data_IF_033495018253
#
_entry.id   IF_033495018253
#
_cell.length_a   1.000
_cell.length_b   1.000
_cell.length_c   1.000
_cell.angle_alpha   90.00
_cell.angle_beta   90.00
_cell.angle_gamma   90.00
#
_symmetry.space_group_name_H-M   'P 1'
#
loop_
_entity.id
_entity.type
_entity.pdbx_description
1 polymer ?
#
# COMPACT_ATOMS: atom_id res chain seq x y z
N UNK A 1 -19.95 -19.05 -20.44
CA UNK A 1 -20.07 -17.53 -21.04
C UNK A 1 -20.09 -16.80 -20.35
N UNK A 2 -19.01 -16.35 -21.25
CA UNK A 2 -18.03 -14.52 -20.70
C UNK A 2 -19.68 -13.68 -21.21
N UNK A 3 -20.64 -13.27 -20.28
CA UNK A 3 -21.36 -12.14 -20.99
C UNK A 3 -21.30 -11.12 -21.33
N UNK A 4 -19.80 -10.73 -21.47
CA UNK A 4 -19.23 -9.64 -22.26
C UNK A 4 -18.03 -9.71 -23.44
N UNK A 5 -18.60 -11.36 -23.76
CA UNK A 5 -17.27 -11.32 -24.88
C UNK A 5 -18.26 -10.43 -26.33
N UNK A 6 -16.72 -9.98 -27.03
CA UNK A 6 -16.99 -8.94 -27.97
C UNK A 6 -17.78 -7.42 -27.89
N UNK A 7 -17.52 -6.88 -26.60
CA UNK A 7 -17.58 -5.79 -25.79
C UNK A 7 -16.26 -5.35 -25.79
N UNK A 8 -16.44 -3.82 -26.09
CA UNK A 8 -15.43 -2.76 -25.72
C UNK A 8 -15.62 -2.54 -24.37
N UNK A 9 -14.04 -2.33 -23.48
CA UNK A 9 -13.79 -1.41 -22.38
C UNK A 9 -15.06 -0.27 -21.80
N UNK A 10 -15.65 0.27 -23.10
CA UNK A 10 -15.98 1.98 -23.00
C UNK A 10 -17.73 0.77 -22.84
N UNK A 11 -17.85 -0.03 -23.28
CA UNK A 11 -19.72 -0.41 -23.50
C UNK A 11 -19.63 -1.17 -21.63
N UNK A 12 -18.56 -2.10 -21.40
CA UNK A 12 -18.37 -2.50 -20.76
C UNK A 12 -18.89 -1.83 -19.31
N UNK A 13 -18.07 -0.65 -18.81
CA UNK A 13 -17.83 0.44 -18.22
C UNK A 13 -19.28 1.16 -18.17
N UNK A 14 -20.26 1.77 -19.02
CA UNK A 14 -21.18 1.67 -19.14
C UNK A 14 -21.93 1.24 -18.34
N UNK A 15 -22.48 -0.24 -18.96
CA UNK A 15 -23.06 -1.16 -18.65
C UNK A 15 -23.21 -1.61 -17.10
N UNK A 16 -21.86 -1.24 -16.30
CA UNK A 16 -21.54 -2.17 -14.99
C UNK A 16 -21.55 -0.35 -14.21
N UNK A 17 -21.73 0.46 -14.87
CA UNK A 17 -21.52 1.96 -14.16
C UNK A 17 -22.17 2.17 -12.59
N UNK A 18 -23.53 1.54 -12.63
CA UNK A 18 -24.05 1.55 -11.30
C UNK A 18 -23.61 0.75 -10.46
N UNK A 19 -23.08 -0.68 -10.93
CA UNK A 19 -22.58 -1.60 -9.38
C UNK A 19 -21.59 -1.29 -9.36
N UNK A 20 -20.67 -0.51 -9.97
CA UNK A 20 -19.03 0.34 -9.56
C UNK A 20 -19.26 0.99 -8.87
N UNK A 21 -20.41 2.24 -9.23
CA UNK A 21 -21.08 3.21 -8.15
C UNK A 21 -21.33 2.73 -7.06
N UNK A 22 -22.08 2.04 -6.93
CA UNK A 22 -22.10 0.92 -5.82
C UNK A 22 -21.98 0.80 -4.46
N UNK A 23 -20.69 -0.02 -5.57
CA UNK A 23 -19.53 -0.68 -4.89
C UNK A 23 -18.21 -0.09 -4.23
N UNK A 24 -18.12 1.42 -5.06
CA UNK A 24 -17.03 2.70 -4.38
C UNK A 24 -17.82 2.94 -3.55
N UNK A 25 -19.09 2.97 -3.14
CA UNK A 25 -19.94 3.67 -2.22
C UNK A 25 -19.59 2.89 -1.03
N UNK A 26 -19.89 1.46 -1.01
CA UNK A 26 -19.63 0.88 0.29
C UNK A 26 -18.32 0.69 0.89
N UNK A 27 -17.48 0.62 -0.60
CA UNK A 27 -15.86 0.83 0.23
C UNK A 27 -15.72 2.35 0.47
N UNK A 28 -16.26 2.93 0.33
CA UNK A 28 -15.33 4.29 1.20
C UNK A 28 -16.60 4.72 2.54
N UNK A 29 -17.47 3.71 2.80
CA UNK A 29 -18.37 3.65 3.68
C UNK A 29 -17.73 2.77 4.85
N UNK A 30 -17.51 1.84 4.47
CA UNK A 30 -16.94 1.00 5.27
C UNK A 30 -15.32 1.02 5.52
N UNK A 31 -14.46 2.14 4.95
CA UNK A 31 -12.93 2.35 5.14
C UNK A 31 -12.71 2.78 6.48
N UNK A 32 -11.71 1.97 7.03
CA UNK A 32 -11.83 2.69 8.50
C UNK A 32 -10.65 2.09 9.25
N UNK A 33 -9.71 2.64 9.96
CA UNK A 33 -8.61 2.51 10.99
C UNK A 33 -8.29 1.11 11.12
N UNK A 34 -7.42 0.62 11.61
CA UNK A 34 -7.29 -0.99 12.45
C UNK A 34 -6.99 0.44 13.66
N UNK A 35 -7.04 -0.90 14.97
CA UNK A 35 -7.35 -0.79 16.02
C UNK A 35 -5.96 0.10 16.87
N UNK A 36 -6.15 1.32 17.19
CA UNK A 36 -4.62 1.93 17.51
C UNK A 36 -3.81 2.48 16.35
N UNK A 37 -4.00 2.44 15.04
CA UNK A 37 -3.28 3.71 13.98
C UNK A 37 -3.19 4.73 14.43
N UNK A 38 -4.53 5.53 14.80
CA UNK A 38 -4.21 6.97 15.03
C UNK A 38 -3.12 7.43 15.58
N UNK A 39 -3.55 6.57 16.76
CA UNK A 39 -2.50 6.81 18.23
C UNK A 39 -1.61 6.60 17.86
N UNK A 40 -1.37 5.77 17.57
CA UNK A 40 0.01 5.44 16.91
C UNK A 40 1.05 6.28 16.62
N UNK A 41 0.39 6.64 15.10
CA UNK A 41 1.48 7.40 14.28
C UNK A 41 0.94 8.65 14.83
N UNK A 42 0.01 8.97 15.67
CA UNK A 42 0.47 10.72 16.56
C UNK A 42 1.67 10.65 17.29
N UNK A 43 2.19 9.31 18.19
CA UNK A 43 2.99 9.39 18.72
C UNK A 43 3.76 9.58 18.44
N UNK A 44 4.32 8.51 16.64
CA UNK A 44 5.31 8.60 16.38
C UNK A 44 5.55 10.37 15.76
N UNK A 45 4.45 11.14 15.12
CA UNK A 45 4.75 12.41 14.59
C UNK A 45 5.35 13.52 15.90
N UNK A 46 4.58 12.88 17.27
CA UNK A 46 5.29 13.36 18.07
C UNK A 46 6.38 13.71 18.93
N UNK A 47 6.60 12.30 18.30
CA UNK A 47 8.78 11.81 19.07
C UNK A 47 9.72 12.28 17.86
N UNK A 48 8.97 13.60 16.44
CA UNK A 48 9.56 13.99 15.39
C UNK A 48 10.35 12.64 14.36
N UNK A 49 9.62 11.17 14.75
CA UNK A 49 9.45 10.54 13.38
C UNK A 49 8.74 10.95 12.16
N UNK A 50 9.67 11.13 11.01
CA UNK A 50 9.45 11.53 10.05
C UNK A 50 8.70 10.04 9.00
N UNK A 51 7.15 10.20 8.75
CA UNK A 51 6.03 9.42 8.18
C UNK A 51 6.13 9.81 7.16
N UNK A 52 6.63 8.64 5.62
CA UNK A 52 6.08 8.82 4.70
C UNK A 52 5.24 7.53 4.39
N UNK A 53 4.61 7.81 3.22
CA UNK A 53 3.46 6.88 2.77
C UNK A 53 4.35 6.68 1.45
N UNK A 54 4.16 5.30 0.97
CA UNK A 54 4.13 4.55 -0.28
C UNK A 54 3.07 3.28 -0.49
N UNK A 55 2.68 3.92 -1.57
CA UNK A 55 1.57 3.37 -2.44
C UNK A 55 1.34 2.74 -4.20
N UNK A 56 0.81 1.63 -4.21
CA UNK A 56 0.81 1.15 -5.76
C UNK A 56 -0.54 1.91 -5.95
N UNK A 57 -1.45 2.39 -5.53
CA UNK A 57 -2.64 3.09 -5.84
C UNK A 57 -2.10 4.57 -6.63
N UNK A 58 -2.96 4.72 -7.32
CA UNK A 58 -3.21 6.28 -7.87
C UNK A 58 -3.36 7.45 -7.04
N UNK A 59 -2.56 8.41 -7.36
CA UNK A 59 -2.87 9.62 -6.14
C UNK A 59 -4.33 10.02 -5.68
N UNK A 60 -5.15 10.04 -6.80
CA UNK A 60 -6.69 9.87 -6.05
C UNK A 60 -7.12 9.33 -4.85
N UNK A 61 -6.80 7.65 -4.88
CA UNK A 61 -6.82 6.83 -4.27
C UNK A 61 -6.57 6.46 -3.08
N UNK A 62 -4.79 7.10 -3.64
CA UNK A 62 -3.98 7.08 -1.99
C UNK A 62 -4.45 8.12 -0.86
N UNK A 63 -4.27 9.26 -1.31
CA UNK A 63 -4.27 10.63 -0.63
C UNK A 63 -5.61 10.84 0.08
N UNK A 64 -6.92 10.45 -0.93
CA UNK A 64 -8.09 10.34 -0.51
C UNK A 64 -8.37 9.45 0.90
N UNK A 65 -8.16 8.25 0.59
CA UNK A 65 -7.82 7.61 1.96
C UNK A 65 -7.98 7.91 3.36
N UNK A 66 -5.94 8.36 3.17
CA UNK A 66 -5.57 9.04 4.27
C UNK A 66 -6.48 10.41 4.72
N UNK A 67 -6.67 10.90 3.78
CA UNK A 67 -7.71 12.16 4.40
C UNK A 67 -8.64 12.19 5.36
N UNK A 68 -9.74 11.04 4.42
CA UNK A 68 -11.08 10.64 4.82
C UNK A 68 -11.04 9.61 6.20
N UNK A 69 -9.55 9.14 6.51
CA UNK A 69 -9.38 8.54 7.41
C UNK A 69 -8.84 9.59 8.72
N UNK A 70 -8.82 11.12 8.48
CA UNK A 70 -8.35 12.08 9.03
C UNK A 70 -6.61 11.40 9.81
N UNK A 71 -6.12 11.23 9.14
CA UNK A 71 -4.39 10.91 9.49
C UNK A 71 -3.75 11.36 8.25
N UNK A 72 -4.30 11.87 7.23
CA UNK A 72 -2.99 12.94 6.18
C UNK A 72 -2.10 13.78 6.80
N UNK A 73 -2.43 14.07 8.15
CA UNK A 73 -1.53 15.16 8.52
C UNK A 73 -0.25 14.36 9.25
N UNK A 74 -0.17 13.76 9.95
CA UNK A 74 1.32 13.00 10.05
C UNK A 74 1.78 12.52 9.25
N UNK A 75 1.45 12.25 7.47
CA UNK A 75 2.55 12.03 6.40
C UNK A 75 3.20 13.40 5.92
N UNK A 76 5.04 13.26 5.76
CA UNK A 76 5.21 14.18 5.33
C UNK A 76 4.86 14.61 3.61
N UNK A 77 5.17 13.06 3.33
CA UNK A 77 4.42 12.92 1.70
C UNK A 77 4.19 11.68 1.85
N UNK A 78 3.47 11.63 -0.19
CA UNK A 78 3.01 10.35 0.28
C UNK A 78 3.66 10.44 -1.38
N UNK A 79 4.23 8.89 -1.95
CA UNK A 79 4.35 8.05 -2.59
C UNK A 79 3.71 7.65 -3.56
N UNK A 80 3.03 7.80 -4.80
CA UNK A 80 2.09 7.04 -4.82
C UNK A 80 2.36 6.91 -6.88
N UNK A 81 1.64 5.66 -7.06
CA UNK A 81 1.53 6.09 -9.00
C UNK A 81 0.62 6.83 -9.91
N UNK A 82 0.93 7.42 -10.84
CA UNK A 82 0.58 8.24 -11.51
C UNK A 82 -0.75 7.73 -11.57
N UNK A 83 -1.91 8.75 -12.36
CA UNK A 83 -3.56 8.31 -12.22
C UNK A 83 -3.28 8.39 -14.19
N UNK A 84 -4.55 6.74 -14.14
CA UNK A 84 -4.16 6.83 -15.33
C UNK A 84 -5.31 7.93 -16.23
N UNK A 85 -5.92 8.55 -15.54
CA UNK A 85 -7.36 9.62 -15.57
C UNK A 85 -6.49 11.11 -15.32
N UNK A 86 -7.12 11.56 -16.52
CA UNK A 86 -7.09 13.62 -15.99
C UNK A 86 -8.05 13.81 -14.92
N UNK A 87 -7.37 14.10 -13.89
CA UNK A 87 -7.80 14.58 -12.81
C UNK A 87 -8.08 16.09 -12.55
N UNK A 88 -9.09 16.80 -12.91
CA UNK A 88 -9.06 18.08 -12.32
C UNK A 88 -9.31 18.58 -11.38
N UNK A 89 -8.87 17.54 -10.04
CA UNK A 89 -8.65 18.11 -8.48
C UNK A 89 -7.21 17.75 -8.95
N UNK A 90 -7.08 18.95 -8.03
CA UNK A 90 -5.22 19.85 -7.81
C UNK A 90 -5.04 18.77 -6.77
N UNK A 91 -3.75 18.69 -6.76
CA UNK A 91 -2.80 17.64 -6.47
C UNK A 91 -2.46 18.19 -4.95
N UNK A 92 -2.43 17.57 -3.77
CA UNK A 92 -2.17 18.04 -2.36
C UNK A 92 -0.43 17.73 -2.70
N UNK A 93 0.35 19.13 -2.37
CA UNK A 93 1.76 19.09 -2.52
C UNK A 93 2.35 17.76 -1.73
N UNK A 94 1.73 17.22 -1.29
CA UNK A 94 2.54 16.07 -0.21
C UNK A 94 3.04 14.73 -0.98
N UNK A 95 1.97 14.84 -2.26
CA UNK A 95 2.12 13.93 -3.03
C UNK A 95 3.02 13.82 -4.30
N UNK A 96 3.90 12.81 -4.35
CA UNK A 96 5.11 12.81 -4.91
C UNK A 96 4.91 11.43 -6.29
N UNK A 97 4.91 11.35 -7.00
CA UNK A 97 4.49 10.41 -8.14
C UNK A 97 5.81 9.39 -8.41
N UNK A 98 5.46 8.28 -8.25
CA UNK A 98 6.34 7.03 -8.60
C UNK A 98 5.87 5.92 -9.44
N UNK A 99 7.05 5.72 -10.84
CA UNK A 99 6.51 5.25 -12.09
C UNK A 99 6.48 3.61 -11.79
N UNK A 100 7.80 2.98 -10.85
CA UNK A 100 7.92 1.72 -10.78
C UNK A 100 7.14 1.28 -9.77
N UNK A 101 6.60 -0.53 -9.97
CA UNK A 101 6.10 -0.97 -9.22
C UNK A 101 6.86 -2.21 -8.08
N UNK A 102 5.77 -2.20 -7.25
CA UNK A 102 6.71 -3.32 -5.89
C UNK A 102 6.87 -4.41 -6.52
N UNK A 103 8.20 -5.18 -5.94
CA UNK A 103 9.20 -4.82 -5.33
C UNK A 103 10.31 -4.27 -6.61
N UNK A 104 10.38 -3.07 -5.75
CA UNK A 104 11.64 -2.24 -6.63
C UNK A 104 12.73 -1.30 -5.42
N UNK A 105 13.50 -1.46 -5.19
CA UNK A 105 14.42 -1.23 -4.15
C UNK A 105 14.88 0.04 -4.11
N UNK A 106 15.46 0.33 -5.43
CA UNK A 106 16.01 1.57 -5.91
C UNK A 106 15.05 2.92 -5.40
N UNK A 107 13.33 2.60 -5.63
CA UNK A 107 12.16 3.40 -5.23
C UNK A 107 12.45 3.60 -3.29
N UNK A 108 12.60 3.06 -2.72
CA UNK A 108 13.26 3.39 -1.17
C UNK A 108 14.35 3.61 -0.97
N UNK A 109 15.70 3.50 -1.65
CA UNK A 109 16.59 4.08 -1.73
C UNK A 109 16.11 5.73 -1.92
N UNK A 110 15.63 5.50 -3.15
CA UNK A 110 15.53 7.23 -3.52
C UNK A 110 14.51 7.91 -2.58
N UNK A 111 13.44 7.42 -1.66
CA UNK A 111 12.67 7.63 -0.56
C UNK A 111 14.15 8.65 0.07
N UNK A 112 14.03 7.70 0.71
CA UNK A 112 15.52 8.15 1.68
C UNK A 112 16.50 8.95 1.25
N UNK A 113 16.52 9.36 0.00
CA UNK A 113 17.22 10.25 -0.53
C UNK A 113 16.70 11.22 -0.28
N UNK A 114 15.67 11.55 -0.97
CA UNK A 114 14.83 13.09 -0.77
C UNK A 114 14.33 13.40 0.19
N UNK A 115 14.27 12.13 0.66
CA UNK A 115 13.96 13.10 2.83
C UNK A 115 14.96 12.98 3.69
N UNK A 116 16.09 13.03 2.94
CA UNK A 116 17.53 13.34 3.24
C UNK A 116 17.42 12.37 5.01
N UNK A 117 17.54 11.09 4.53
CA UNK A 117 17.16 9.81 5.83
C UNK A 117 18.24 9.02 5.47
N UNK A 118 18.88 8.56 6.07
CA UNK A 118 20.30 7.19 6.21
C UNK A 118 19.44 5.98 6.01
N UNK A 119 19.74 5.41 5.05
CA UNK A 119 19.35 4.28 4.82
C UNK A 119 18.88 3.14 6.08
N UNK A 120 19.83 3.15 7.21
CA UNK A 120 19.96 2.48 8.50
C UNK A 120 19.47 3.01 9.49
N UNK A 121 18.58 4.59 9.39
CA UNK A 121 17.72 5.10 10.16
C UNK A 121 15.84 4.74 9.62
N UNK A 122 15.62 4.16 8.74
CA UNK A 122 14.74 4.04 7.93
C UNK A 122 14.20 2.49 8.73
N UNK A 123 12.71 2.48 8.35
CA UNK A 123 11.85 1.31 8.79
C UNK A 123 10.82 1.41 7.07
N UNK A 124 10.55 0.14 7.12
CA UNK A 124 9.66 -0.01 6.23
C UNK A 124 8.96 -0.94 6.61
N UNK A 125 7.45 -0.62 6.81
CA UNK A 125 5.97 -1.50 7.10
C UNK A 125 5.33 -1.53 6.08
N UNK A 126 4.80 -2.73 5.79
CA UNK A 126 3.93 -3.50 4.36
C UNK A 126 3.50 -4.55 5.03
N UNK A 127 2.05 -5.15 4.75
CA UNK A 127 1.63 -5.99 4.43
C UNK A 127 1.72 -7.25 3.83
N UNK A 128 2.74 -7.07 2.62
CA UNK A 128 2.83 -8.63 1.81
C UNK A 128 4.66 -8.07 1.91
N UNK A 129 4.84 -10.09 2.21
CA UNK A 129 6.40 -10.37 2.24
C UNK A 129 6.87 -10.36 0.76
N UNK A 130 5.93 -10.93 0.03
CA UNK A 130 7.25 -10.93 -1.40
C UNK A 130 7.11 -9.36 -2.19
N UNK A 131 6.35 -8.32 -1.79
CA UNK A 131 6.58 -7.29 -2.32
C UNK A 131 7.15 -6.00 -1.33
N UNK A 132 6.53 -5.87 -0.17
CA UNK A 132 6.73 -4.83 1.43
C UNK A 132 8.13 -5.37 1.92
N UNK A 133 8.28 -6.45 1.98
CA UNK A 133 9.67 -6.99 2.85
C UNK A 133 10.59 -7.21 2.33
N UNK A 134 10.30 -8.11 1.11
CA UNK A 134 11.04 -8.08 -0.10
C UNK A 134 11.86 -7.04 -0.42
N UNK A 135 11.29 -6.07 -1.04
CA UNK A 135 11.96 -4.94 -1.64
C UNK A 135 12.24 -3.97 -0.37
N UNK A 136 11.81 -4.14 0.96
CA UNK A 136 12.69 -3.71 2.26
C UNK A 136 14.14 -4.09 2.24
N UNK A 137 14.60 -5.27 2.35
CA UNK A 137 15.33 -6.25 2.34
C UNK A 137 16.49 -6.08 1.17
N UNK A 138 16.15 -5.88 0.26
CA UNK A 138 16.69 -5.83 -0.73
C UNK A 138 17.72 -4.41 -1.17
N UNK A 139 16.39 -3.39 -0.30
CA UNK A 139 17.01 -2.09 0.16
C UNK A 139 18.12 -1.44 1.52
N UNK A 140 17.82 -2.75 2.20
CA UNK A 140 19.02 -2.59 3.09
C UNK A 140 18.06 -1.93 4.48
N UNK A 141 17.03 -2.07 4.06
CA UNK A 141 16.17 -1.20 4.98
C UNK A 141 15.77 -1.79 6.47
N UNK A 142 15.57 -1.80 7.20
CA UNK A 142 14.76 -2.29 8.39
C UNK A 142 13.33 -2.28 8.00
N UNK A 143 12.83 -4.24 7.79
CA UNK A 143 11.38 -4.74 7.01
C UNK A 143 10.43 -4.72 8.45
N UNK A 144 9.45 -4.30 8.78
CA UNK A 144 8.46 -4.82 9.14
C UNK A 144 7.47 -4.99 8.64
N UNK A 145 6.96 -6.57 8.72
CA UNK A 145 5.80 -7.66 8.22
C UNK A 145 4.63 -6.90 9.35
N UNK A 146 3.70 -6.18 8.61
CA UNK A 146 2.47 -5.89 9.42
C UNK A 146 1.72 -7.36 9.03
N UNK A 147 1.59 -8.43 9.86
CA UNK A 147 0.95 -9.65 10.02
C UNK A 147 -0.26 -9.43 10.48
N UNK A 148 -1.50 -8.39 10.33
CA UNK A 148 -2.44 -8.68 11.32
C UNK A 148 -3.41 -9.61 10.71
N UNK A 149 -4.22 -9.99 11.53
CA UNK A 149 -5.42 -10.95 11.54
C UNK A 149 -5.78 -10.68 10.10
N UNK A 150 -6.04 -11.72 9.34
CA UNK A 150 -6.73 -11.53 8.19
C UNK A 150 -7.72 -12.78 8.65
N UNK A 151 -9.49 -11.51 8.20
CA UNK A 151 -10.78 -12.12 8.35
C UNK A 151 -10.64 -13.55 7.34
N UNK A 152 -10.76 -14.77 7.43
CA UNK A 152 -10.91 -16.11 7.16
C UNK A 152 -11.96 -15.68 5.57
N UNK A 153 -11.81 -15.21 4.70
CA UNK A 153 -12.97 -14.82 3.61
C UNK A 153 -12.55 -15.87 2.67
N UNK A 154 -13.91 -16.71 2.67
CA UNK A 154 -14.04 -17.79 1.68
C UNK A 154 -14.28 -17.12 0.65
N UNK A 155 -14.28 -15.93 0.00
CA UNK A 155 -14.19 -15.27 -1.32
C UNK A 155 -12.87 -14.71 -1.95
N UNK A 156 -11.57 -15.16 -1.70
CA UNK A 156 -10.48 -15.06 -2.04
C UNK A 156 -10.70 -15.10 -3.42
N UNK A 157 -11.14 -16.48 -3.90
CA UNK A 157 -11.14 -16.42 -5.26
C UNK A 157 -12.20 -15.94 -6.27
N UNK A 158 -13.08 -15.67 -5.50
CA UNK A 158 -14.07 -14.78 -6.17
C UNK A 158 -13.76 -13.41 -6.34
N UNK A 159 -13.26 -12.82 -5.26
CA UNK A 159 -12.33 -11.60 -5.46
C UNK A 159 -11.30 -11.48 -6.36
N UNK A 160 -10.61 -12.29 -6.87
CA UNK A 160 -9.72 -12.98 -8.22
C UNK A 160 -10.68 -12.33 -9.06
N UNK A 161 -11.45 -13.02 -9.30
CA UNK A 161 -12.47 -13.25 -10.31
C UNK A 161 -13.32 -11.87 -11.26
N UNK A 162 -13.34 -11.07 -9.98
CA UNK A 162 -13.78 -9.67 -9.80
C UNK A 162 -13.17 -8.10 -9.99
N UNK A 163 -11.51 -8.77 -9.60
CA UNK A 163 -11.04 -7.18 -9.56
C UNK A 163 -10.13 -7.32 -11.06
N UNK A 164 -9.25 -5.92 -10.89
CA UNK A 164 -8.44 -5.64 -12.36
C UNK A 164 -7.56 -7.06 -12.38
N UNK A 165 -7.08 -7.71 -12.01
CA UNK A 165 -5.78 -8.47 -11.77
C UNK A 165 -5.91 -9.27 -13.00
N UNK A 166 -5.00 -9.32 -13.91
CA UNK A 166 -4.79 -9.68 -15.14
C UNK A 166 -4.12 -11.47 -14.88
N UNK A 167 -3.99 -12.41 -16.00
CA UNK A 167 -3.20 -13.07 -16.47
C UNK A 167 -1.88 -13.25 -15.65
N UNK A 168 -1.16 -11.56 -16.28
CA UNK A 168 0.62 -11.48 -15.99
C UNK A 168 0.38 -10.94 -14.53
N UNK A 169 -0.61 -10.38 -13.68
CA UNK A 169 -0.14 -10.08 -12.32
C UNK A 169 -0.07 -11.40 -11.55
N UNK A 170 -1.05 -12.51 -11.90
CA UNK A 170 -0.99 -13.74 -11.06
C UNK A 170 0.39 -14.39 -11.47
N UNK A 171 1.09 -14.54 -12.73
CA UNK A 171 2.27 -14.99 -12.73
C UNK A 171 3.32 -14.39 -11.96
N UNK A 172 2.98 -13.08 -12.06
CA UNK A 172 4.26 -11.87 -11.62
C UNK A 172 3.83 -12.33 -10.44
N UNK A 173 2.99 -12.42 -8.89
CA UNK A 173 2.93 -12.52 -8.05
C UNK A 173 3.50 -14.25 -7.47
N UNK A 174 3.23 -15.42 -8.23
CA UNK A 174 3.74 -16.15 -8.67
C UNK A 174 5.52 -16.43 -8.36
N UNK A 175 5.76 -15.90 -9.28
CA UNK A 175 7.15 -15.68 -9.57
C UNK A 175 7.75 -15.09 -8.53
N UNK A 176 7.13 -14.02 -8.05
CA UNK A 176 7.99 -13.06 -6.68
C UNK A 176 7.61 -13.93 -5.34
N UNK A 177 6.54 -14.79 -5.38
CA UNK A 177 6.67 -15.50 -4.14
C UNK A 177 8.06 -16.90 -4.27
N UNK A 178 8.29 -17.61 -5.34
CA UNK A 178 8.92 -18.23 -5.87
C UNK A 178 10.33 -17.81 -5.17
N UNK A 179 10.74 -16.65 -5.77
CA UNK A 179 11.92 -15.86 -5.29
C UNK A 179 12.17 -15.61 -3.46
N UNK A 180 11.00 -15.20 -3.48
CA UNK A 180 11.23 -14.73 -1.79
C UNK A 180 11.14 -16.20 -0.87
N UNK A 181 11.04 -16.90 -1.08
CA UNK A 181 11.10 -18.72 -0.85
C UNK A 181 12.27 -18.85 -0.75
N UNK A 182 13.06 -18.39 -2.07
CA UNK A 182 14.62 -19.18 -2.42
C UNK A 182 15.48 -18.58 -1.77
N UNK A 183 15.57 -17.45 -1.45
CA UNK A 183 16.11 -16.23 -0.83
C UNK A 183 16.56 -16.59 0.79
N UNK A 184 15.18 -17.30 0.98
CA UNK A 184 15.07 -17.74 3.02
C UNK A 184 15.16 -15.93 3.38
N UNK A 185 14.24 -15.27 2.99
CA UNK A 185 14.22 -13.89 3.54
C UNK A 185 13.06 -14.09 4.53
N UNK A 186 13.23 -13.16 5.31
CA UNK A 186 12.40 -12.94 6.84
C UNK A 186 12.47 -11.56 6.84
N UNK A 187 11.33 -11.38 7.92
CA UNK A 187 11.26 -10.21 7.67
C UNK A 187 12.29 -9.59 9.49
N UNK A 188 12.70 -8.31 9.60
CA UNK A 188 13.38 -7.96 10.91
C UNK A 188 12.33 -8.23 11.89
N UNK A 189 11.31 -7.86 12.11
CA UNK A 189 10.06 -7.79 12.92
C UNK A 189 8.77 -8.10 11.99
N UNK A 190 7.83 -8.84 13.18
CA UNK A 190 6.68 -9.15 12.89
C UNK A 190 5.37 -8.58 13.84
N UNK A 191 4.55 -7.31 13.03
CA UNK A 191 3.58 -7.11 14.34
C UNK A 191 2.21 -7.44 13.86
N UNK A 192 1.40 -7.61 14.80
CA UNK A 192 -0.16 -8.39 14.53
C UNK A 192 -0.80 -6.76 14.88
N UNK A 193 -0.26 -6.04 15.62
CA UNK A 193 -0.68 -4.56 15.86
C UNK A 193 -0.24 -3.46 15.68
N UNK A 194 -0.77 -2.84 14.68
CA UNK A 194 -0.01 -1.13 14.64
C UNK A 194 0.90 -0.76 15.71
N UNK A 195 0.13 -0.28 16.98
CA UNK A 195 0.67 0.39 18.17
C UNK A 195 2.17 -0.62 18.59
N UNK A 196 2.56 -2.19 18.14
CA UNK A 196 3.30 -2.44 18.49
C UNK A 196 5.13 -1.74 17.34
N UNK A 197 4.80 -0.99 17.00
CA UNK A 197 5.55 0.07 15.97
C UNK A 197 6.09 0.66 17.22
N UNK A 198 6.13 1.29 18.15
CA UNK A 198 6.09 2.48 19.06
C UNK A 198 7.31 1.63 19.26
N UNK A 199 7.60 0.74 19.98
CA UNK A 199 9.00 0.22 20.94
C UNK A 199 9.75 -0.09 19.65
N UNK A 200 9.50 -0.77 18.66
CA UNK A 200 10.34 -0.70 17.53
C UNK A 200 11.21 0.02 17.36
N UNK A 201 10.10 1.79 16.83
CA UNK A 201 10.87 2.59 16.30
C UNK A 201 11.18 3.85 17.32
N UNK A 202 11.12 3.89 18.43
CA UNK A 202 11.13 5.03 19.80
C UNK A 202 12.66 3.57 20.56
N UNK A 203 12.64 2.73 20.48
CA UNK A 203 13.32 2.16 21.25
C UNK A 203 13.07 1.86 22.71
N UNK A 204 11.92 2.44 22.63
CA UNK A 204 10.91 2.13 24.34
C UNK A 204 11.62 1.06 25.24
N UNK A 205 12.40 1.01 26.09
CA UNK A 205 12.33 0.16 27.20
C UNK A 205 10.95 -0.62 27.84
#
# INVERSE_FOLDING_TARGET
>A
MNKYNGKSKEEIKEILGEAFHKFNSVRKRKLQLYDGVADTLKRLFENGVTIIGYTESAQENGFYRLKRLGISQYFKHIYTSESEYESNIPLDEKIITVKSKKPDKDVLINICNQENCSISDAAYIGDSLTKDVYMAKLANITSIWANYPKEKNNYYDLLVDITSWTEDDFIREKELKKQYISFGIKPDYTISKFSQLLPIILQEK
#
